data_IF_191997616086
#
_entry.id   IF_191997616086
#
_cell.length_a   1.000
_cell.length_b   1.000
_cell.length_c   1.000
_cell.angle_alpha   90.00
_cell.angle_beta   90.00
_cell.angle_gamma   90.00
#
_symmetry.space_group_name_H-M   'P 1'
#
loop_
_entity.id
_entity.type
_entity.pdbx_description
1 polymer ?
#
# COMPACT_ATOMS: atom_id res chain seq x y z
N UNK A 1 14.53 -1.08 -10.56
CA UNK A 1 14.61 -2.12 -9.59
C UNK A 1 14.49 -2.13 -8.11
N UNK A 2 15.82 -2.25 -7.70
CA UNK A 2 16.35 -2.17 -6.63
C UNK A 2 15.66 -1.25 -5.89
N UNK A 3 16.09 0.07 -6.11
CA UNK A 3 15.38 1.27 -5.32
C UNK A 3 14.21 1.31 -5.20
N UNK A 4 13.03 0.56 -5.91
CA UNK A 4 11.74 0.28 -5.55
C UNK A 4 11.86 -0.69 -4.35
N UNK A 5 12.29 -1.36 -4.83
CA UNK A 5 11.83 -2.87 -3.66
C UNK A 5 12.77 -2.04 -2.14
N UNK A 6 13.84 -1.57 -2.48
CA UNK A 6 13.90 -0.73 -1.23
C UNK A 6 13.24 0.38 -0.32
N UNK A 7 12.53 1.02 -1.19
CA UNK A 7 11.37 1.88 -0.29
C UNK A 7 10.67 1.10 -0.14
N UNK A 8 10.29 -0.08 -0.54
CA UNK A 8 9.01 -0.86 0.28
C UNK A 8 9.51 -1.55 1.33
N UNK A 9 10.60 -1.77 1.39
CA UNK A 9 11.26 -2.55 2.62
C UNK A 9 11.24 -1.67 3.62
N UNK A 10 11.91 -0.57 2.87
CA UNK A 10 12.30 0.25 4.05
C UNK A 10 11.13 1.65 4.82
N UNK A 11 10.84 1.84 3.89
CA UNK A 11 9.63 3.08 4.36
C UNK A 11 7.74 2.44 3.89
N UNK A 12 7.64 2.04 2.86
CA UNK A 12 5.98 1.12 2.48
C UNK A 12 5.69 0.88 4.16
N UNK A 13 6.36 -0.83 4.53
CA UNK A 13 5.89 -1.62 5.18
C UNK A 13 6.32 -0.85 6.59
N UNK A 14 6.99 -0.27 7.10
CA UNK A 14 6.88 0.14 8.43
C UNK A 14 6.25 1.34 8.48
N UNK A 15 5.76 2.11 7.48
CA UNK A 15 4.87 3.81 7.82
C UNK A 15 3.86 2.77 7.36
N UNK A 16 3.33 2.30 6.16
CA UNK A 16 1.79 2.08 5.47
C UNK A 16 1.46 0.52 6.46
N UNK A 17 2.38 -0.18 6.40
CA UNK A 17 1.56 -2.13 6.22
C UNK A 17 1.65 -1.72 8.14
N UNK A 18 2.97 -1.88 8.59
CA UNK A 18 2.97 -1.91 10.40
C UNK A 18 2.39 -1.29 11.27
N UNK A 19 2.88 0.50 10.11
CA UNK A 19 2.21 1.48 10.97
C UNK A 19 0.86 1.97 11.18
N UNK A 20 0.08 1.93 9.60
CA UNK A 20 -1.27 2.13 9.83
C UNK A 20 -2.42 0.94 9.50
N UNK A 21 -1.85 -0.03 8.57
CA UNK A 21 -2.67 -0.91 8.45
C UNK A 21 -3.19 -2.04 9.38
N UNK A 22 -2.06 -2.46 9.68
CA UNK A 22 -1.88 -3.51 11.10
C UNK A 22 -2.49 -2.87 12.01
N UNK A 23 -2.13 -1.26 12.59
CA UNK A 23 -3.14 -1.08 13.38
C UNK A 23 -4.58 -0.86 13.48
N UNK A 24 -4.91 -0.60 11.77
CA UNK A 24 -6.61 0.03 11.74
C UNK A 24 -7.36 -1.27 11.46
N UNK A 25 -6.57 -2.51 11.03
CA UNK A 25 -7.48 -3.58 10.28
C UNK A 25 -6.99 -4.60 10.73
N UNK A 26 -5.75 -5.00 11.57
CA UNK A 26 -4.84 -6.22 11.83
C UNK A 26 -5.26 -6.29 13.35
N UNK A 27 -5.06 -5.73 14.00
CA UNK A 27 -5.30 -5.61 15.04
C UNK A 27 -5.97 -5.85 16.22
N UNK A 28 -7.27 -5.01 15.50
CA UNK A 28 -8.55 -5.38 16.24
C UNK A 28 -9.25 -6.52 16.08
N UNK A 29 -8.76 -7.35 14.89
CA UNK A 29 -9.38 -8.50 14.47
C UNK A 29 -8.81 -9.93 15.56
N UNK A 30 -7.57 -9.81 16.23
CA UNK A 30 -7.27 -10.26 16.99
C UNK A 30 -7.18 -9.87 18.95
N UNK A 31 -7.67 -8.98 18.84
CA UNK A 31 -8.62 -8.67 19.84
C UNK A 31 -7.80 -7.63 20.52
N UNK A 32 -6.99 -6.56 20.04
CA UNK A 32 -6.09 -6.14 20.46
C UNK A 32 -6.17 -4.52 20.21
N UNK A 33 -5.79 -3.50 20.73
CA UNK A 33 -6.29 -2.42 20.57
C UNK A 33 -5.52 -1.71 19.30
N UNK A 34 -6.04 -0.77 18.78
CA UNK A 34 -5.38 0.52 17.60
C UNK A 34 -4.34 1.21 18.56
N UNK A 35 -3.17 0.81 18.15
CA UNK A 35 -2.39 1.71 18.64
C UNK A 35 -2.49 3.52 18.23
N UNK A 36 -3.06 4.23 18.44
CA UNK A 36 -3.52 5.98 18.08
C UNK A 36 -1.88 6.39 18.02
N UNK A 37 -1.19 6.40 18.82
CA UNK A 37 0.03 7.00 18.88
C UNK A 37 0.73 6.52 17.43
N UNK A 38 1.16 5.27 17.54
CA UNK A 38 1.81 4.70 16.13
C UNK A 38 0.78 5.19 15.12
N UNK A 39 -0.18 5.27 14.80
CA UNK A 39 -0.70 5.58 13.94
C UNK A 39 -0.64 6.78 13.50
N UNK A 40 -0.46 7.59 14.45
CA UNK A 40 -0.17 9.22 14.20
C UNK A 40 0.77 9.63 13.75
N UNK A 41 2.18 8.71 14.22
CA UNK A 41 3.11 9.19 13.96
C UNK A 41 3.51 8.39 12.72
N UNK A 42 3.24 7.30 11.73
CA UNK A 42 3.25 6.72 10.96
C UNK A 42 2.90 7.55 9.70
N UNK A 43 1.93 8.11 9.94
CA UNK A 43 0.84 9.27 8.81
C UNK A 43 1.86 10.28 8.19
N UNK A 44 2.31 11.18 9.18
CA UNK A 44 3.46 11.97 7.85
C UNK A 44 4.22 10.93 7.14
N UNK A 45 5.00 9.98 7.26
CA UNK A 45 6.04 9.15 6.99
C UNK A 45 5.15 8.35 5.38
N UNK A 46 3.95 8.17 5.92
CA UNK A 46 3.41 7.60 4.42
C UNK A 46 2.93 8.44 3.69
N UNK A 47 2.65 9.50 3.95
CA UNK A 47 2.09 10.84 2.96
C UNK A 47 3.31 10.88 2.31
N UNK A 48 4.95 11.21 2.85
CA UNK A 48 5.71 11.26 2.00
C UNK A 48 6.25 9.79 1.16
N UNK A 49 5.57 9.11 0.92
CA UNK A 49 6.37 7.89 0.72
C UNK A 49 5.06 7.71 -0.37
N UNK A 50 3.84 7.60 -0.33
CA UNK A 50 2.86 7.90 -1.44
C UNK A 50 3.22 9.08 -2.20
N UNK A 51 3.91 10.22 -2.22
CA UNK A 51 4.08 11.25 -2.99
C UNK A 51 5.41 10.71 -3.45
N UNK A 52 6.35 10.09 -3.16
CA UNK A 52 7.47 9.60 -3.89
C UNK A 52 6.97 8.19 -4.56
N UNK A 53 6.09 7.51 -4.49
CA UNK A 53 5.72 6.63 -5.01
C UNK A 53 4.73 7.02 -6.27
N UNK A 54 3.87 8.24 -6.75
CA UNK A 54 3.40 8.67 -7.25
C UNK A 54 4.22 9.50 -8.06
N UNK A 55 5.24 9.67 -7.91
CA UNK A 55 6.36 10.73 -8.31
C UNK A 55 7.10 9.57 -9.53
N UNK A 56 7.58 8.43 -8.77
CA UNK A 56 8.20 7.56 -9.67
C UNK A 56 7.46 7.09 -10.42
N UNK A 57 5.98 6.81 -10.26
CA UNK A 57 5.04 6.12 -11.25
C UNK A 57 5.01 6.78 -12.62
N UNK A 58 4.97 8.37 -12.02
CA UNK A 58 4.43 9.63 -13.22
C UNK A 58 3.24 9.12 -14.50
N UNK A 59 3.99 9.10 -15.51
CA UNK A 59 2.76 8.85 -16.63
C UNK A 59 3.04 7.20 -16.60
N UNK A 60 3.81 6.66 -16.21
CA UNK A 60 4.02 4.93 -16.79
C UNK A 60 3.10 4.49 -16.22
N UNK A 61 2.59 3.03 -17.25
CA UNK A 61 1.43 1.85 -16.91
C UNK A 61 1.84 1.38 -15.04
N UNK A 62 3.00 1.14 -15.34
CA UNK A 62 4.35 0.39 -14.03
C UNK A 62 5.21 0.99 -14.11
N UNK A 63 5.70 0.71 -12.40
CA UNK A 63 6.47 1.62 -12.21
C UNK A 63 8.33 1.62 -12.48
N UNK A 64 8.14 0.41 -13.77
CA UNK A 64 9.48 0.35 -14.33
C UNK A 64 9.09 0.11 -16.04
N UNK A 65 8.51 1.40 -16.41
CA UNK A 65 7.86 1.71 -17.87
C UNK A 65 6.51 1.35 -17.94
N UNK A 66 6.61 0.15 -19.39
CA UNK A 66 5.33 -0.54 -19.84
C UNK A 66 5.00 -1.58 -19.45
N UNK A 67 5.92 -2.44 -18.55
CA UNK A 67 5.63 -3.93 -18.03
C UNK A 67 5.65 -4.13 -16.93
N UNK A 68 4.50 -4.64 -16.64
CA UNK A 68 4.88 -5.59 -15.01
C UNK A 68 5.85 -5.97 -14.36
N UNK A 69 6.65 -5.41 -13.51
CA UNK A 69 7.70 -6.03 -12.51
C UNK A 69 7.47 -6.57 -11.68
N UNK A 70 8.68 -6.97 -10.72
CA UNK A 70 9.02 -7.28 -9.66
C UNK A 70 8.31 -6.29 -8.37
N UNK A 71 9.34 -5.32 -9.02
CA UNK A 71 8.32 -4.04 -8.00
C UNK A 71 7.14 -3.21 -7.79
N UNK A 72 6.22 -3.95 -8.59
CA UNK A 72 4.66 -3.49 -9.45
C UNK A 72 4.17 -4.85 -8.26
N UNK A 73 4.77 -6.15 -8.32
CA UNK A 73 4.02 -7.03 -7.05
C UNK A 73 4.76 -7.32 -5.83
N UNK A 74 5.65 -6.03 -5.63
CA UNK A 74 5.44 -5.93 -4.10
C UNK A 74 5.15 -5.11 -3.55
N UNK A 75 4.99 -3.75 -4.27
CA UNK A 75 4.25 -2.81 -3.75
C UNK A 75 2.63 -3.05 -3.86
N UNK A 76 2.55 -3.62 -4.41
CA UNK A 76 1.02 -3.42 -5.00
C UNK A 76 -0.39 -4.29 -3.76
N UNK A 77 0.31 -5.21 -3.22
CA UNK A 77 -0.21 -5.34 -2.01
C UNK A 77 -0.40 -4.88 -0.95
N UNK A 78 0.46 -4.27 -0.62
CA UNK A 78 1.13 -2.61 0.40
C UNK A 78 -0.28 -1.82 0.38
N UNK A 79 -0.28 -1.19 -1.06
CA UNK A 79 -0.79 0.05 -1.25
C UNK A 79 -2.68 -0.72 -1.12
N UNK A 80 -2.89 -1.90 -1.63
CA UNK A 80 -4.41 -2.52 -1.69
C UNK A 80 -4.74 -2.71 -0.30
N UNK A 81 -4.25 -3.14 0.70
CA UNK A 81 -4.60 -2.76 2.25
C UNK A 81 -4.62 -1.45 2.44
N UNK A 82 -3.82 -0.92 2.20
CA UNK A 82 -3.85 0.26 2.86
C UNK A 82 -5.66 1.61 2.21
N UNK A 83 -6.05 0.91 0.68
CA UNK A 83 -7.60 1.42 0.74
C UNK A 83 -8.24 1.18 1.70
N UNK A 84 -7.97 -0.26 2.33
CA UNK A 84 -9.26 -0.24 2.96
C UNK A 84 -9.14 0.61 4.30
N UNK A 85 -8.37 1.16 4.47
CA UNK A 85 -8.42 2.37 6.03
C UNK A 85 -8.58 3.43 5.31
N UNK A 86 -9.46 4.24 5.81
CA UNK A 86 -9.74 5.84 5.80
C UNK A 86 -8.60 6.39 5.59
N UNK A 87 -7.36 6.35 6.11
CA UNK A 87 -6.30 7.48 6.00
C UNK A 87 -5.73 6.99 4.80
N UNK A 88 -5.70 5.75 4.39
CA UNK A 88 -5.30 5.95 3.30
C UNK A 88 -5.86 5.90 1.71
N UNK A 89 -6.87 5.85 1.83
CA UNK A 89 -8.13 6.49 1.02
C UNK A 89 -8.16 7.68 0.71
N UNK A 90 -7.61 8.28 1.66
CA UNK A 90 -7.82 10.15 1.80
C UNK A 90 -5.77 10.23 1.18
N UNK A 91 -5.29 9.38 1.90
CA UNK A 91 -3.95 9.86 0.91
C UNK A 91 -3.94 9.60 -0.25
N UNK A 92 -4.05 8.29 -1.15
CA UNK A 92 -4.00 7.58 -2.48
C UNK A 92 -5.28 8.49 -3.13
N UNK A 93 -6.43 9.24 -2.61
CA UNK A 93 -7.29 10.14 -3.45
C UNK A 93 -6.46 11.26 -4.61
N UNK A 94 -6.58 11.26 -6.24
CA UNK A 94 -6.37 11.85 -6.98
C UNK A 94 -4.92 11.80 -7.24
N UNK A 95 -4.38 10.54 -7.02
CA UNK A 95 -2.85 9.86 -7.18
C UNK A 95 -3.21 9.14 -8.77
N UNK A 96 -1.86 9.02 -9.13
CA UNK A 96 -1.92 7.91 -10.17
C UNK A 96 -1.61 6.95 -9.64
N UNK A 97 -1.67 6.37 -8.01
CA UNK A 97 -1.92 5.36 -7.67
C UNK A 97 -2.96 4.51 -7.56
N UNK A 98 -3.97 4.95 -7.41
CA UNK A 98 -5.19 4.52 -7.58
C UNK A 98 -5.45 3.84 -8.91
N UNK A 99 -4.70 4.60 -10.14
CA UNK A 99 -5.54 3.82 -11.51
C UNK A 99 -4.17 2.60 -11.66
N UNK A 100 -3.02 2.70 -11.13
CA UNK A 100 -2.61 1.90 -10.92
C UNK A 100 -2.41 0.64 -9.89
N UNK A 101 -3.19 0.77 -8.99
CA UNK A 101 -3.63 -0.25 -8.16
C UNK A 101 -5.19 -0.92 -9.19
N UNK A 102 -5.91 -0.36 -9.59
CA UNK A 102 -6.94 -0.68 -10.32
C UNK A 102 -6.11 -1.86 -11.60
N UNK A 103 -5.24 -1.74 -12.05
CA UNK A 103 -4.74 -2.25 -12.91
C UNK A 103 -4.35 -3.58 -12.30
N UNK A 104 -3.74 -3.30 -11.47
CA UNK A 104 -2.80 -4.28 -10.65
C UNK A 104 -3.96 -5.52 -9.97
N UNK A 105 -4.99 -5.11 -9.13
CA UNK A 105 -5.90 -5.88 -8.98
C UNK A 105 -6.85 -6.73 -10.12
N UNK A 106 -6.76 -6.40 -11.01
CA UNK A 106 -7.02 -7.10 -12.71
C UNK A 106 -6.10 -7.97 -12.49
N UNK A 107 -5.26 -8.03 -12.59
CA UNK A 107 -3.93 -9.46 -12.59
C UNK A 107 -4.45 -10.24 -11.90
N UNK A 108 -3.66 -11.58 -12.32
CA UNK A 108 -4.17 -13.05 -11.58
C UNK A 108 -3.33 -12.76 -10.85
N UNK A 109 -1.87 -12.41 -10.95
CA UNK A 109 -1.43 -12.64 -9.28
C UNK A 109 -1.67 -11.97 -8.23
N UNK A 110 -2.67 -10.83 -7.99
CA UNK A 110 -3.20 -9.97 -7.15
C UNK A 110 -4.46 -10.72 -6.48
N UNK A 111 -5.41 -11.42 -7.31
CA UNK A 111 -6.22 -12.30 -7.35
C UNK A 111 -6.36 -13.00 -5.98
N UNK A 112 -5.25 -14.45 -6.99
CA UNK A 112 -4.57 -15.63 -6.29
C UNK A 112 -3.91 -15.24 -5.26
N UNK A 113 -3.59 -14.27 -4.33
CA UNK A 113 -2.41 -13.80 -3.67
C UNK A 113 -2.70 -12.96 -2.53
N UNK A 114 -4.06 -12.11 -2.71
CA UNK A 114 -4.85 -11.69 -1.52
C UNK A 114 -5.46 -12.13 -0.40
N UNK A 115 -4.97 -11.53 0.39
CA UNK A 115 -5.07 -12.33 1.98
C UNK A 115 -6.76 -12.51 2.16
N UNK A 116 -7.45 -13.60 1.97
CA UNK A 116 -9.01 -13.40 2.36
C UNK A 116 -9.13 -13.30 3.36
N UNK A 117 -8.81 -13.53 4.74
CA UNK A 117 -8.90 -13.16 6.02
C UNK A 117 -9.22 -11.47 6.09
N UNK A 118 -7.94 -10.68 5.38
CA UNK A 118 -8.20 -9.15 5.36
C UNK A 118 -9.62 -8.58 4.61
N UNK A 119 -9.47 -9.64 3.02
CA UNK A 119 -10.97 -9.30 2.29
C UNK A 119 -12.25 -9.65 2.88
N UNK A 120 -12.55 -10.90 3.94
CA UNK A 120 -13.33 -11.13 4.34
C UNK A 120 -13.80 -9.83 5.50
N UNK A 121 -12.83 -9.19 5.89
CA UNK A 121 -13.20 -8.07 6.85
C UNK A 121 -13.56 -6.37 6.39
N UNK A 122 -13.10 -6.56 4.80
CA UNK A 122 -13.68 -5.13 4.31
C UNK A 122 -15.57 -5.66 4.36
#
# INVERSE_FOLDING_TARGET
>A
MNQLMGIADCYVFPSISAGVVFNRLVAPRFGRPCDEPVVQAALPKARVCIEALDALLGGNTYFVGAQLTLADLQLAPHLDFFTEVPEGTALLQGTRLLNWLERMRASRSMRVTRCEVLAAAA
#
